data_IF_169036903948
#
_entry.id   IF_169036903948
#
_cell.length_a   1.000
_cell.length_b   1.000
_cell.length_c   1.000
_cell.angle_alpha   90.00
_cell.angle_beta   90.00
_cell.angle_gamma   90.00
#
_symmetry.space_group_name_H-M   'P 1'
#
loop_
_entity.id
_entity.type
_entity.pdbx_description
1 polymer ?
#
# COMPACT_ATOMS: atom_id res chain seq x y z
N UNK A 1 36.61 3.43 -0.25
CA UNK A 1 35.82 4.61 -1.06
C UNK A 1 33.99 4.58 0.03
N UNK A 2 34.13 5.55 -0.16
CA UNK A 2 32.10 5.51 0.71
C UNK A 2 31.58 5.25 -0.24
N UNK A 3 30.47 4.62 -0.33
CA UNK A 3 29.50 3.91 -1.08
C UNK A 3 28.63 4.92 -1.24
N UNK A 4 28.05 5.00 -2.80
CA UNK A 4 27.55 6.29 -3.46
C UNK A 4 26.92 5.59 -4.17
N UNK A 5 25.41 6.18 -4.71
CA UNK A 5 24.26 5.94 -4.84
C UNK A 5 23.67 7.63 -5.66
N UNK A 6 22.91 7.19 -7.20
CA UNK A 6 22.21 8.40 -7.48
C UNK A 6 21.03 8.55 -6.49
N UNK A 7 20.40 7.58 -6.57
CA UNK A 7 18.62 7.14 -5.97
C UNK A 7 18.86 6.29 -4.67
N UNK A 8 18.69 6.71 -3.63
CA UNK A 8 17.76 5.68 -2.21
C UNK A 8 16.37 5.71 -2.40
N UNK A 9 15.86 4.29 -2.14
CA UNK A 9 14.52 4.04 -1.75
C UNK A 9 14.51 3.51 -0.70
N UNK A 10 14.10 3.43 0.41
CA UNK A 10 13.72 3.08 1.66
C UNK A 10 12.16 2.57 1.66
N UNK A 11 12.42 1.53 2.08
CA UNK A 11 11.30 0.38 1.83
C UNK A 11 11.35 -0.19 0.78
N UNK A 12 10.77 -1.07 0.91
CA UNK A 12 10.35 -2.66 0.20
C UNK A 12 9.42 -3.34 0.56
N UNK A 13 8.51 -2.31 0.55
CA UNK A 13 6.72 -2.29 0.00
C UNK A 13 6.47 -2.50 -1.36
N UNK A 14 5.19 -1.99 -1.96
CA UNK A 14 4.42 -2.33 -3.05
C UNK A 14 4.88 -1.12 -3.67
N UNK A 15 5.24 -0.12 -2.76
CA UNK A 15 5.50 1.52 -3.70
C UNK A 15 7.12 1.26 -3.81
N UNK A 16 7.64 0.86 -2.77
CA UNK A 16 9.38 0.94 -2.74
C UNK A 16 10.29 0.23 -4.34
N UNK A 17 8.91 -1.21 -4.18
CA UNK A 17 9.31 -1.69 -5.35
C UNK A 17 9.61 -1.04 -6.43
N UNK A 18 8.07 -0.62 -6.64
CA UNK A 18 7.76 0.33 -7.93
C UNK A 18 9.06 1.29 -8.48
N UNK A 19 8.92 2.06 -7.32
CA UNK A 19 9.92 3.20 -7.02
C UNK A 19 11.90 2.72 -7.60
N UNK A 20 11.95 1.50 -6.64
CA UNK A 20 13.76 1.03 -7.23
C UNK A 20 13.68 0.64 -8.79
N UNK A 21 12.73 0.18 -9.16
CA UNK A 21 13.45 -0.70 -10.68
C UNK A 21 12.94 0.50 -11.13
N UNK A 22 11.89 1.38 -11.04
CA UNK A 22 11.45 2.40 -12.05
C UNK A 22 12.58 3.45 -12.25
N UNK A 23 13.51 3.61 -10.54
CA UNK A 23 14.39 4.37 -10.89
C UNK A 23 15.82 4.39 -11.42
N UNK A 24 15.72 2.76 -11.15
CA UNK A 24 16.84 1.45 -12.11
C UNK A 24 17.16 1.62 -13.49
N UNK A 25 15.83 1.61 -14.09
CA UNK A 25 15.14 1.48 -15.10
C UNK A 25 15.81 2.94 -15.32
N UNK A 26 15.20 3.66 -15.36
CA UNK A 26 15.75 5.17 -15.62
C UNK A 26 17.46 5.55 -15.86
N UNK A 27 18.07 4.90 -15.59
CA UNK A 27 19.50 4.39 -15.66
C UNK A 27 20.42 5.19 -14.30
N UNK A 28 19.72 5.36 -13.25
CA UNK A 28 20.41 5.82 -12.10
C UNK A 28 20.72 4.79 -11.20
N UNK A 29 22.36 4.91 -10.53
CA UNK A 29 22.49 3.66 -9.61
C UNK A 29 21.61 3.77 -8.28
N UNK A 30 20.81 2.68 -8.18
CA UNK A 30 19.79 2.77 -7.18
C UNK A 30 19.74 1.81 -6.21
N UNK A 31 19.49 2.38 -4.90
CA UNK A 31 20.42 1.87 -3.81
C UNK A 31 18.39 1.37 -2.96
N UNK A 32 17.94 0.01 -2.78
CA UNK A 32 16.81 -0.41 -2.31
C UNK A 32 17.13 -0.42 -0.72
N UNK A 33 16.68 0.15 0.67
CA UNK A 33 16.95 -0.20 1.52
C UNK A 33 15.57 -0.70 2.89
N UNK A 34 15.87 -1.53 3.30
CA UNK A 34 14.64 -2.30 4.55
C UNK A 34 15.14 -2.91 5.57
N UNK A 35 14.19 -2.66 6.17
CA UNK A 35 15.03 -3.11 7.46
C UNK A 35 14.38 -4.82 8.02
N UNK A 36 13.77 -4.96 6.88
CA UNK A 36 13.01 -6.95 6.92
C UNK A 36 14.41 -7.50 5.80
N UNK A 37 14.05 -8.78 5.80
CA UNK A 37 15.49 -9.51 5.31
C UNK A 37 14.87 -9.83 4.01
N UNK A 38 13.45 -9.33 3.68
CA UNK A 38 13.14 -9.59 2.42
C UNK A 38 11.74 -8.30 2.07
N UNK A 39 11.68 -8.18 0.55
CA UNK A 39 10.62 -7.71 0.01
C UNK A 39 8.75 -7.72 0.11
N UNK A 40 8.01 -6.87 0.31
CA UNK A 40 7.18 -7.51 0.09
C UNK A 40 5.73 -6.34 0.42
N UNK A 41 6.22 -5.91 1.81
CA UNK A 41 5.73 -4.93 3.04
C UNK A 41 4.44 -5.91 3.02
N UNK A 42 3.79 -4.83 2.96
CA UNK A 42 1.82 -5.40 2.88
C UNK A 42 1.51 -6.14 1.95
N UNK A 43 1.90 -6.47 0.89
CA UNK A 43 1.69 -6.91 -0.75
C UNK A 43 1.87 -8.66 -0.24
N UNK A 44 3.18 -8.68 0.20
CA UNK A 44 3.54 -10.11 0.43
C UNK A 44 3.94 -10.59 2.11
N UNK A 45 3.23 -9.37 3.27
CA UNK A 45 3.28 -9.98 4.67
C UNK A 45 2.05 -10.21 5.12
N UNK A 46 0.83 -9.43 4.79
CA UNK A 46 -0.24 -8.92 5.39
C UNK A 46 -1.44 -9.85 5.87
N UNK A 47 -1.01 -10.82 4.19
CA UNK A 47 -2.08 -11.80 4.57
C UNK A 47 -3.35 -11.16 3.07
N UNK A 48 -3.12 -10.62 2.86
CA UNK A 48 -3.79 -9.59 1.78
C UNK A 48 -4.25 -10.98 0.59
N UNK A 49 -4.90 -10.98 -0.20
CA UNK A 49 -5.27 -12.02 -1.41
C UNK A 49 -5.82 -11.35 -2.83
N UNK A 50 -6.15 -10.13 -2.50
CA UNK A 50 -6.61 -8.79 -3.91
C UNK A 50 -6.08 -7.85 -3.62
N UNK A 51 -5.44 -7.36 -5.40
CA UNK A 51 -5.03 -6.04 -5.40
C UNK A 51 -5.48 -4.89 -5.73
N UNK A 52 -6.28 -3.80 -5.01
CA UNK A 52 -6.62 -3.08 -4.84
C UNK A 52 -6.74 -1.84 -5.83
N UNK A 53 -7.43 -0.86 -6.64
CA UNK A 53 -7.08 0.61 -7.02
C UNK A 53 -6.22 0.77 -8.28
N UNK A 54 -6.22 -0.65 -9.14
CA UNK A 54 -6.07 -0.65 -10.45
C UNK A 54 -6.72 -0.58 -11.43
N UNK A 55 -7.98 -0.63 -11.04
CA UNK A 55 -9.18 -0.30 -12.44
C UNK A 55 -9.91 0.85 -11.80
N UNK A 56 -10.81 1.34 -12.61
CA UNK A 56 -11.52 2.28 -12.57
C UNK A 56 -13.02 1.55 -12.24
N UNK A 57 -14.15 2.47 -12.42
CA UNK A 57 -15.17 1.47 -11.68
C UNK A 57 -16.17 0.90 -13.16
N UNK A 58 -15.54 1.17 -14.49
CA UNK A 58 -15.78 0.06 -15.36
C UNK A 58 -14.57 -0.83 -15.75
N UNK A 59 -13.90 -0.84 -14.86
CA UNK A 59 -13.17 -2.10 -15.10
C UNK A 59 -11.89 -1.92 -16.01
N UNK A 60 -11.57 -0.73 -16.39
CA UNK A 60 -10.27 -0.20 -17.46
C UNK A 60 -9.06 -0.11 -16.11
N UNK A 61 -7.56 -0.31 -16.92
CA UNK A 61 -6.58 -0.14 -16.57
C UNK A 61 -6.74 1.76 -16.16
N UNK A 62 -6.54 1.87 -14.69
CA UNK A 62 -6.44 3.29 -14.22
C UNK A 62 -4.63 3.64 -14.61
N UNK A 63 -3.53 2.90 -14.08
CA UNK A 63 -2.28 3.39 -14.58
C UNK A 63 -1.50 2.15 -15.33
N UNK A 64 -0.66 2.91 -16.45
CA UNK A 64 0.03 1.64 -17.39
C UNK A 64 0.91 2.01 -16.69
N UNK A 65 2.89 1.30 -17.71
CA UNK A 65 3.74 0.98 -17.41
C UNK A 65 4.16 -0.08 -16.20
N UNK A 66 4.88 0.78 -14.97
CA UNK A 66 4.96 -0.92 -13.84
C UNK A 66 4.41 -1.10 -13.15
N UNK A 67 3.02 -0.29 -12.79
CA UNK A 67 1.77 -0.81 -12.05
C UNK A 67 1.08 -1.97 -12.65
N UNK A 68 0.93 -1.53 -13.88
CA UNK A 68 0.27 -2.45 -14.57
C UNK A 68 1.25 -4.04 -14.88
N UNK A 69 2.47 -3.81 -15.61
CA UNK A 69 3.08 -4.85 -15.80
C UNK A 69 3.54 -5.72 -14.40
N UNK A 70 3.34 -5.51 -13.22
CA UNK A 70 4.07 -6.01 -12.17
C UNK A 70 2.32 -6.71 -11.60
N UNK A 71 1.04 -6.06 -11.89
CA UNK A 71 -0.17 -6.35 -11.70
C UNK A 71 -0.60 -7.71 -12.73
N UNK A 72 -0.25 -7.56 -13.86
CA UNK A 72 -0.16 -8.29 -14.94
C UNK A 72 0.34 -10.29 -14.51
N UNK A 73 1.39 -9.53 -13.92
CA UNK A 73 2.40 -10.89 -13.91
C UNK A 73 2.02 -11.29 -12.60
N UNK A 74 1.39 -10.93 -11.41
CA UNK A 74 0.71 -11.20 -10.14
C UNK A 74 -0.25 -11.96 -10.08
N UNK A 75 -1.07 -11.39 -11.44
CA UNK A 75 -2.66 -12.00 -11.01
C UNK A 75 -2.10 -13.69 -11.24
N UNK A 76 -3.66 -13.90 -10.72
CA UNK A 76 -4.13 -15.45 -10.13
C UNK A 76 -5.80 -15.53 -11.19
N UNK A 77 -5.99 -14.66 -12.28
CA UNK A 77 -7.28 -15.04 -12.77
C UNK A 77 -7.46 -13.43 -13.12
N UNK A 78 -8.59 -13.49 -13.37
CA UNK A 78 -9.45 -12.13 -14.12
C UNK A 78 -9.63 -11.14 -12.86
N UNK A 79 -9.57 -9.68 -12.94
CA UNK A 79 -10.42 -8.99 -11.94
C UNK A 79 -11.73 -9.90 -11.53
N UNK A 80 -12.00 -9.33 -10.33
CA UNK A 80 -13.10 -9.54 -9.20
C UNK A 80 -14.04 -8.19 -9.12
N UNK A 81 -14.90 -8.32 -9.49
CA UNK A 81 -15.90 -7.24 -9.34
C UNK A 81 -16.83 -7.27 -8.37
N UNK A 82 -16.48 -6.36 -7.19
CA UNK A 82 -16.75 -6.45 -5.44
C UNK A 82 -17.68 -4.66 -5.43
N UNK A 83 -18.97 -4.85 -5.36
CA UNK A 83 -19.43 -3.64 -5.39
C UNK A 83 -19.78 -3.17 -6.72
N UNK A 84 -18.91 -1.93 -6.30
CA UNK A 84 -18.44 -0.43 -7.26
C UNK A 84 -17.10 -0.67 -7.40
N UNK A 85 -16.18 -1.26 -7.64
CA UNK A 85 -14.96 -1.34 -7.46
C UNK A 85 -14.23 -2.88 -7.72
N UNK A 86 -13.26 -3.09 -8.68
CA UNK A 86 -12.65 -4.08 -8.92
C UNK A 86 -11.44 -4.58 -8.36
N UNK A 87 -11.03 -5.77 -8.16
CA UNK A 87 -9.87 -6.12 -7.27
C UNK A 87 -9.19 -7.11 -7.89
N UNK A 88 -7.80 -7.93 -7.89
CA UNK A 88 -7.24 -8.22 -8.68
C UNK A 88 -6.61 -9.64 -7.53
N UNK A 89 -7.27 -11.18 -7.87
CA UNK A 89 -7.03 -11.87 -7.09
C UNK A 89 -5.25 -12.12 -7.28
N UNK A 90 -4.96 -12.76 -6.02
CA UNK A 90 -2.84 -12.90 -6.39
C UNK A 90 -3.03 -13.44 -4.48
N UNK A 91 -1.61 -14.53 -4.74
CA UNK A 91 -1.43 -14.84 -3.75
C UNK A 91 -0.43 -14.33 -3.18
N UNK A 92 0.17 -13.81 -1.62
CA UNK A 92 1.01 -13.05 -1.14
C UNK A 92 2.67 -14.13 -1.62
N UNK A 93 2.74 -15.20 -1.32
CA UNK A 93 4.18 -15.91 -1.62
C UNK A 93 4.62 -15.67 -3.37
N UNK A 94 3.37 -15.62 -4.28
CA UNK A 94 3.67 -15.45 -5.62
C UNK A 94 4.57 -13.66 -5.41
N UNK A 95 3.21 -12.70 -4.14
CA UNK A 95 3.89 -11.37 -4.51
C UNK A 95 5.69 -11.70 -3.98
N UNK A 96 5.96 -11.96 -2.91
CA UNK A 96 7.33 -12.15 -2.43
C UNK A 96 8.73 -12.79 -3.90
N UNK A 97 7.83 -13.77 -4.32
CA UNK A 97 8.77 -14.41 -5.20
C UNK A 97 8.77 -13.37 -6.32
N UNK A 98 7.80 -12.73 -7.01
CA UNK A 98 7.77 -11.88 -8.20
C UNK A 98 9.08 -10.47 -7.54
N UNK A 99 8.46 -10.13 -6.43
CA UNK A 99 9.34 -9.09 -5.74
C UNK A 99 10.69 -9.20 -5.81
N UNK A 100 11.61 -10.76 -5.38
CA UNK A 100 12.53 -10.75 -4.82
C UNK A 100 13.20 -11.00 -6.89
N UNK A 101 12.59 -11.76 -7.33
CA UNK A 101 12.93 -11.65 -8.61
C UNK A 101 13.61 -10.90 -9.54
N UNK A 102 12.23 -9.64 -9.66
CA UNK A 102 12.14 -8.18 -10.20
C UNK A 102 13.82 -7.49 -9.49
N UNK A 103 13.33 -7.30 -8.40
CA UNK A 103 14.60 -6.59 -7.87
C UNK A 103 16.34 -7.31 -7.83
N UNK A 104 16.29 -8.43 -7.97
CA UNK A 104 17.36 -9.29 -8.59
C UNK A 104 17.95 -9.21 -10.06
N UNK A 105 16.69 -8.99 -10.71
CA UNK A 105 17.39 -8.84 -12.31
C UNK A 105 16.74 -7.75 -12.63
N UNK A 106 17.09 -6.58 -12.04
CA UNK A 106 17.05 -5.66 -12.36
C UNK A 106 18.03 -4.20 -12.39
N UNK A 107 18.91 -3.84 -13.74
CA UNK A 107 20.19 -3.54 -13.56
C UNK A 107 20.56 -1.88 -12.70
N UNK A 108 21.43 -1.99 -12.39
CA UNK A 108 21.62 -0.74 -11.65
C UNK A 108 21.33 -0.47 -10.37
N UNK A 109 20.43 -1.69 -9.92
CA UNK A 109 19.42 -1.95 -8.56
C UNK A 109 20.61 -2.77 -7.56
N UNK A 110 20.82 -1.84 -6.30
CA UNK A 110 21.28 -2.64 -5.17
C UNK A 110 20.61 -2.72 -4.37
N UNK A 111 20.30 -3.62 -3.30
CA UNK A 111 19.57 -4.32 -1.62
C UNK A 111 19.94 -4.30 -0.79
N UNK A 112 19.68 -3.81 0.18
CA UNK A 112 20.42 -3.63 1.32
C UNK A 112 19.40 -4.12 2.72
N UNK A 113 19.30 -5.25 2.92
CA UNK A 113 18.12 -5.77 3.94
C UNK A 113 18.84 -5.66 4.62
N UNK A 114 17.64 -6.04 6.41
CA UNK A 114 18.64 -6.13 7.73
C UNK A 114 18.56 -4.91 8.22
N UNK A 115 18.43 -3.13 7.21
CA UNK A 115 19.32 -2.76 7.55
C UNK A 115 18.25 -0.99 7.90
N UNK A 116 18.09 -1.37 9.07
CA UNK A 116 17.65 0.05 9.88
C UNK A 116 17.97 1.39 9.58
N UNK A 117 17.41 2.17 9.02
CA UNK A 117 17.31 3.71 8.46
C UNK A 117 17.89 4.55 9.85
N UNK A 118 18.67 5.03 10.66
CA UNK A 118 18.72 5.82 11.81
C UNK A 118 19.77 7.09 11.67
N UNK A 119 20.11 7.32 10.65
CA UNK A 119 20.82 8.99 10.26
C UNK A 119 20.65 9.18 9.13
N UNK A 120 20.31 10.53 8.58
CA UNK A 120 20.29 11.07 7.76
C UNK A 120 20.94 12.56 7.73
N UNK A 121 21.84 12.80 6.91
CA UNK A 121 22.66 14.67 6.57
C UNK A 121 21.82 15.65 5.81
N UNK A 122 21.32 16.49 6.13
CA UNK A 122 21.25 17.81 4.96
C UNK A 122 22.16 18.68 4.72
N UNK A 123 22.64 18.75 4.07
CA UNK A 123 23.42 19.95 3.50
C UNK A 123 22.86 20.70 2.14
N UNK A 124 22.64 21.93 2.20
CA UNK A 124 21.88 23.08 1.12
C UNK A 124 20.55 22.46 0.99
N UNK A 125 19.92 22.23 1.63
CA UNK A 125 18.02 21.74 1.77
C UNK A 125 18.62 20.64 0.81
N UNK A 126 19.39 19.75 0.54
CA UNK A 126 19.38 18.08 0.16
C UNK A 126 20.03 17.32 1.11
N UNK A 127 19.23 16.05 0.89
CA UNK A 127 19.83 14.82 1.73
C UNK A 127 21.23 14.26 0.94
N UNK A 128 22.06 14.76 1.80
CA UNK A 128 23.27 14.33 1.11
C UNK A 128 23.91 12.73 1.86
N UNK A 129 23.17 12.25 2.65
CA UNK A 129 23.52 10.89 3.15
C UNK A 129 22.62 10.50 3.45
N UNK A 130 22.34 8.83 3.66
CA UNK A 130 21.77 8.13 4.53
C UNK A 130 22.52 6.87 5.10
N UNK A 131 22.95 6.58 7.08
CA UNK A 131 23.39 5.88 7.54
C UNK A 131 24.86 5.95 6.32
N UNK A 132 25.60 7.16 6.37
CA UNK A 132 26.91 7.59 6.02
C UNK A 132 26.80 7.58 4.62
N UNK A 133 26.15 6.74 4.05
CA UNK A 133 26.07 6.03 2.20
C UNK A 133 25.19 7.58 1.37
N UNK A 134 26.28 7.77 1.06
CA UNK A 134 26.21 8.99 0.14
C UNK A 134 25.04 8.90 -1.13
N UNK A 135 24.44 10.03 -1.42
CA UNK A 135 23.08 9.81 -1.99
C UNK A 135 22.54 11.09 -2.94
N UNK A 136 22.31 11.31 -4.08
CA UNK A 136 21.90 12.08 -4.85
C UNK A 136 20.48 12.57 -4.95
N UNK A 137 19.60 11.91 -4.46
CA UNK A 137 18.16 11.94 -4.35
C UNK A 137 17.66 10.44 -3.22
N UNK A 138 16.73 11.14 -2.87
CA UNK A 138 15.75 9.88 -1.77
C UNK A 138 14.42 9.89 -1.83
N UNK A 139 14.02 8.43 -2.08
CA UNK A 139 12.75 8.01 -2.04
C UNK A 139 11.83 7.17 -0.48
N UNK A 140 10.94 8.04 0.05
CA UNK A 140 10.63 7.29 1.25
C UNK A 140 9.47 6.89 0.71
N UNK A 141 9.47 5.19 1.26
CA UNK A 141 8.20 4.23 1.07
C UNK A 141 8.46 3.34 1.80
N UNK A 142 9.00 3.62 3.42
CA UNK A 142 8.72 3.18 4.38
C UNK A 142 7.69 2.75 4.81
N UNK A 143 7.03 3.47 4.50
CA UNK A 143 4.90 3.40 4.91
C UNK A 143 4.74 4.26 6.64
N UNK A 144 5.55 4.69 7.05
CA UNK A 144 5.94 5.20 8.37
C UNK A 144 6.95 6.90 8.29
N UNK A 145 6.76 7.21 7.31
CA UNK A 145 7.73 8.28 6.96
C UNK A 145 9.05 8.43 7.89
N UNK A 146 9.52 7.60 7.49
CA UNK A 146 11.16 7.39 8.22
C UNK A 146 11.93 8.25 7.91
N UNK A 147 12.26 8.72 6.82
CA UNK A 147 13.36 9.51 6.72
C UNK A 147 13.15 11.15 6.77
N UNK A 148 11.35 11.64 6.45
CA UNK A 148 11.14 12.36 7.18
C UNK A 148 10.91 12.89 8.45
N UNK A 149 10.77 11.83 9.84
CA UNK A 149 11.22 11.75 10.86
C UNK A 149 12.55 12.29 11.34
N UNK A 150 13.79 11.36 10.44
CA UNK A 150 14.82 11.70 10.47
C UNK A 150 15.25 13.34 10.28
N UNK A 151 14.84 13.78 9.29
CA UNK A 151 15.36 15.42 8.83
C UNK A 151 14.72 16.51 10.38
N UNK A 152 13.29 15.98 10.50
CA UNK A 152 12.29 17.03 11.30
C UNK A 152 11.82 17.37 10.52
N UNK A 153 11.31 16.69 9.18
CA UNK A 153 10.39 17.42 8.27
C UNK A 153 8.75 17.09 8.37
N UNK A 154 8.11 18.04 8.52
CA UNK A 154 6.54 18.18 8.78
C UNK A 154 5.37 17.00 7.99
N UNK A 155 4.75 16.37 8.79
CA UNK A 155 3.55 15.33 9.10
C UNK A 155 2.67 15.66 9.19
N UNK A 156 1.72 15.24 8.32
CA UNK A 156 0.21 15.14 8.77
C UNK A 156 0.36 13.42 9.26
N UNK A 157 -0.80 13.32 10.26
CA UNK A 157 -0.92 12.04 10.68
C UNK A 157 -2.18 11.88 10.67
N UNK A 158 -2.88 9.78 10.63
CA UNK A 158 -3.76 9.31 11.16
C UNK A 158 -3.70 8.19 12.06
N UNK A 159 -4.69 8.44 13.20
CA UNK A 159 -4.67 7.78 13.83
C UNK A 159 -6.17 6.65 13.82
N UNK A 160 -5.61 5.68 14.85
CA UNK A 160 -6.54 4.37 14.87
C UNK A 160 -8.05 4.62 15.00
N UNK A 161 -8.54 5.79 15.18
CA UNK A 161 -9.86 6.65 15.62
C UNK A 161 -10.60 5.90 14.32
N UNK A 162 -9.86 7.04 13.45
CA UNK A 162 -10.30 7.39 11.81
C UNK A 162 -9.69 6.13 10.91
N UNK A 163 -8.47 5.28 11.35
CA UNK A 163 -8.04 4.68 10.26
C UNK A 163 -7.67 3.37 11.58
N UNK A 164 -8.80 2.28 12.16
CA UNK A 164 -8.78 1.08 12.62
C UNK A 164 -7.50 -0.11 11.98
N UNK A 165 -6.92 -0.16 12.69
CA UNK A 165 -6.01 -1.78 12.38
C UNK A 165 -6.91 -2.57 11.66
N UNK A 166 -6.70 -3.57 11.37
CA UNK A 166 -7.20 -5.08 11.42
C UNK A 166 -6.16 -6.25 11.37
N UNK A 167 -6.64 -7.40 11.64
CA UNK A 167 -5.82 -8.82 11.89
C UNK A 167 -6.52 -9.35 10.73
N UNK A 168 -5.67 -9.89 9.55
CA UNK A 168 -6.32 -10.15 8.26
C UNK A 168 -5.22 -11.39 8.17
N UNK A 169 -6.13 -13.18 7.87
CA UNK A 169 -6.01 -14.50 7.81
C UNK A 169 -6.62 -15.13 6.90
N UNK A 170 -6.46 -15.98 5.82
CA UNK A 170 -7.01 -17.10 5.12
C UNK A 170 -8.17 -17.42 5.78
N UNK A 171 -8.94 -18.22 5.54
CA UNK A 171 -9.91 -19.14 6.96
C UNK A 171 -10.64 -19.82 5.39
N UNK A 172 -9.99 -21.11 5.20
CA UNK A 172 -10.27 -22.08 4.67
C UNK A 172 -11.63 -23.22 4.76
N UNK A 173 -11.64 -24.06 3.93
CA UNK A 173 -12.83 -25.03 4.30
C UNK A 173 -14.51 -24.09 4.35
N UNK A 174 -14.64 -22.94 3.59
CA UNK A 174 -15.69 -21.88 3.85
C UNK A 174 -16.59 -22.72 2.46
N UNK A 175 -17.55 -22.94 2.66
CA UNK A 175 -18.72 -23.50 1.88
C UNK A 175 -19.85 -22.94 1.23
N UNK A 176 -19.63 -21.92 2.30
CA UNK A 176 -20.29 -20.53 1.78
C UNK A 176 -20.11 -19.83 0.66
N UNK A 177 -21.16 -19.09 -0.37
CA UNK A 177 -20.50 -17.72 -1.04
C UNK A 177 -21.26 -16.85 -0.15
N UNK A 178 -19.93 -15.49 0.07
CA UNK A 178 -20.15 -13.94 0.41
C UNK A 178 -20.80 -13.32 -0.54
N UNK A 179 -21.38 -13.35 -1.95
CA UNK A 179 -21.37 -12.14 -2.74
C UNK A 179 -22.50 -11.29 -2.29
N UNK A 180 -23.51 -11.57 -1.75
CA UNK A 180 -24.72 -10.69 -1.13
C UNK A 180 -24.71 -10.14 0.25
N UNK A 181 -25.56 -8.85 0.22
CA UNK A 181 -25.37 -8.22 1.77
C UNK A 181 -26.10 -9.41 2.66
N UNK A 182 -27.41 -10.06 2.53
CA UNK A 182 -27.78 -10.83 3.05
C UNK A 182 -26.93 -12.05 3.88
N UNK A 183 -26.31 -12.66 2.41
CA UNK A 183 -25.08 -13.83 3.57
C UNK A 183 -24.07 -12.98 3.91
N UNK A 184 -23.33 -11.78 4.12
CA UNK A 184 -22.59 -11.16 4.79
C UNK A 184 -23.20 -10.65 6.04
N UNK A 185 -24.51 -10.15 6.43
CA UNK A 185 -25.33 -10.20 7.68
C UNK A 185 -25.47 -11.46 8.58
N UNK A 186 -25.84 -12.73 7.94
CA UNK A 186 -25.70 -13.70 8.84
C UNK A 186 -24.44 -14.25 9.54
N UNK A 187 -23.06 -13.71 8.85
CA UNK A 187 -22.25 -14.03 9.64
C UNK A 187 -22.01 -12.93 10.63
N UNK A 188 -22.05 -11.99 10.35
CA UNK A 188 -21.89 -10.41 11.00
C UNK A 188 -23.21 -10.40 12.55
N UNK A 189 -23.96 -10.92 12.24
CA UNK A 189 -25.00 -11.07 13.45
C UNK A 189 -24.64 -11.83 14.71
N UNK A 190 -24.32 -13.01 14.48
CA UNK A 190 -23.13 -14.10 15.66
C UNK A 190 -22.42 -13.16 15.98
N UNK A 191 -21.44 -13.01 15.33
CA UNK A 191 -20.32 -12.36 15.60
C UNK A 191 -20.90 -11.03 16.56
N UNK A 192 -21.59 -9.82 16.32
CA UNK A 192 -21.56 -8.99 16.82
C UNK A 192 -22.62 -9.73 18.42
N UNK A 193 -23.34 -10.40 18.19
CA UNK A 193 -24.00 -10.86 19.71
C UNK A 193 -23.12 -11.63 20.03
N UNK A 194 -22.15 -12.10 19.83
CA UNK A 194 -20.56 -12.38 20.81
C UNK A 194 -19.57 -11.27 21.38
N UNK A 195 -20.57 -10.25 21.22
CA UNK A 195 -19.58 -8.60 21.48
C UNK A 195 -18.33 -8.85 20.69
N UNK A 196 -18.23 -9.45 19.49
CA UNK A 196 -17.12 -9.34 18.47
C UNK A 196 -16.82 -8.44 17.51
N UNK A 197 -15.90 -7.34 17.37
CA UNK A 197 -15.82 -6.59 16.10
C UNK A 197 -16.24 -7.14 15.17
N UNK A 198 -16.49 -6.26 13.92
CA UNK A 198 -17.05 -6.72 12.69
C UNK A 198 -16.18 -6.80 11.98
N UNK A 199 -16.17 -8.15 10.83
CA UNK A 199 -15.43 -8.15 9.56
C UNK A 199 -15.67 -8.06 8.78
N UNK A 200 -14.83 -8.45 7.32
CA UNK A 200 -15.08 -8.78 5.73
C UNK A 200 -14.25 -9.55 5.39
N UNK A 201 -15.21 -9.73 4.38
CA UNK A 201 -14.26 -10.99 3.45
C UNK A 201 -13.55 -10.01 2.30
N UNK A 202 -12.67 -11.18 1.81
CA UNK A 202 -11.93 -10.72 0.10
C UNK A 202 -12.00 -12.11 -0.09
N UNK A 203 -12.06 -12.61 -1.84
CA UNK A 203 -12.34 -13.17 -2.52
C UNK A 203 -10.42 -13.79 -2.15
N UNK A 204 -10.22 -15.34 -2.11
CA UNK A 204 -9.01 -15.83 -2.19
C UNK A 204 -9.00 -16.73 -3.63
N UNK A 205 -7.85 -16.76 -4.00
CA UNK A 205 -7.42 -17.63 -5.90
C UNK A 205 -7.53 -18.97 -4.40
N UNK A 206 -7.32 -19.58 -3.47
CA UNK A 206 -7.80 -20.49 -3.14
C UNK A 206 -8.81 -21.13 -2.71
N UNK A 207 -9.07 -22.53 -3.63
CA UNK A 207 -10.53 -22.96 -3.69
C UNK A 207 -11.07 -23.19 -2.37
N UNK A 208 -12.06 -22.82 -1.50
CA UNK A 208 -12.91 -22.54 -0.83
C UNK A 208 -12.38 -22.02 0.69
N UNK A 209 -12.16 -20.91 0.58
CA UNK A 209 -10.96 -20.07 1.04
C UNK A 209 -11.29 -19.00 0.44
N UNK A 210 -11.38 -17.88 1.99
CA UNK A 210 -11.99 -16.38 2.01
C UNK A 210 -10.62 -15.56 3.03
N UNK A 211 -10.39 -14.59 2.31
CA UNK A 211 -9.40 -13.79 3.55
C UNK A 211 -10.65 -12.53 4.42
N UNK A 212 -10.27 -12.90 5.57
CA UNK A 212 -10.94 -12.63 6.73
C UNK A 212 -10.32 -11.25 6.85
N UNK A 213 -10.32 -10.11 6.67
CA UNK A 213 -9.96 -8.77 7.65
C UNK A 213 -11.12 -8.43 9.09
N UNK A 214 -10.61 -8.71 9.93
CA UNK A 214 -11.07 -8.41 11.41
C UNK A 214 -10.35 -7.00 11.92
N UNK A 215 -11.10 -6.20 12.16
CA UNK A 215 -11.32 -5.28 13.09
C UNK A 215 -10.52 -5.26 14.55
N UNK A 216 -10.72 -6.59 15.09
CA UNK A 216 -10.57 -6.95 16.58
C UNK A 216 -9.03 -7.36 16.23
N UNK A 217 -8.41 -7.42 17.88
CA UNK A 217 -7.07 -7.96 17.89
C UNK A 217 -6.90 -9.21 17.69
N UNK A 218 -5.72 -9.59 18.06
CA UNK A 218 -5.21 -11.01 17.67
C UNK A 218 -5.41 -12.19 18.41
N UNK A 219 -5.75 -11.85 19.69
CA UNK A 219 -5.89 -12.76 20.61
C UNK A 219 -7.52 -12.95 20.64
N UNK A 220 -8.83 -12.13 19.80
CA UNK A 220 -9.80 -12.60 19.54
C UNK A 220 -10.30 -13.55 18.52
N UNK A 221 -8.97 -13.66 17.44
CA UNK A 221 -9.46 -14.48 15.94
C UNK A 221 -9.79 -15.91 16.80
N UNK A 222 -9.25 -16.71 17.98
CA UNK A 222 -9.99 -18.34 18.02
C UNK A 222 -11.31 -17.87 18.29
N UNK A 223 -11.63 -16.78 18.89
CA UNK A 223 -13.58 -16.77 19.03
C UNK A 223 -14.26 -16.47 18.03
N UNK A 224 -13.46 -15.62 16.86
CA UNK A 224 -14.03 -15.20 16.05
C UNK A 224 -14.50 -16.87 15.27
N UNK A 225 -13.42 -17.23 14.80
CA UNK A 225 -13.15 -18.64 14.27
C UNK A 225 -14.47 -19.77 14.92
N UNK A 226 -14.41 -19.83 16.31
CA UNK A 226 -15.39 -20.54 16.77
C UNK A 226 -16.85 -20.42 17.32
N UNK A 227 -17.05 -19.08 16.92
CA UNK A 227 -18.66 -18.42 16.45
C UNK A 227 -18.84 -18.95 15.08
N UNK A 228 -17.79 -18.90 14.06
CA UNK A 228 -17.94 -18.97 12.78
C UNK A 228 -18.21 -20.68 12.51
N UNK A 229 -17.86 -21.33 13.33
CA UNK A 229 -17.86 -22.74 13.31
C UNK A 229 -19.69 -22.73 13.78
N UNK A 230 -19.83 -22.61 15.03
CA UNK A 230 -20.90 -23.07 15.69
C UNK A 230 -22.31 -22.53 15.23
N UNK A 231 -22.05 -21.28 14.63
CA UNK A 231 -23.02 -20.54 14.32
C UNK A 231 -23.53 -19.84 12.70
N UNK A 232 -22.34 -20.29 11.69
CA UNK A 232 -22.82 -19.84 10.73
C UNK A 232 -22.37 -20.87 9.93
N UNK A 233 -24.07 -21.39 8.99
CA UNK A 233 -24.17 -22.11 8.21
C UNK A 233 -22.87 -22.50 6.66
N UNK A 234 -21.93 -23.53 6.51
CA UNK A 234 -21.12 -23.15 5.80
C UNK A 234 -19.49 -22.99 5.98
N UNK A 235 -19.33 -22.69 7.63
CA UNK A 235 -18.16 -22.26 8.62
C UNK A 235 -17.95 -23.42 9.26
N UNK A 236 -18.95 -24.82 9.18
CA UNK A 236 -18.94 -25.17 10.39
C UNK A 236 -17.32 -26.13 10.52
N UNK A 237 -16.64 -26.60 9.35
CA UNK A 237 -15.34 -26.47 9.30
C UNK A 237 -14.03 -25.84 8.90
N UNK A 238 -14.37 -24.98 9.01
CA UNK A 238 -13.19 -23.39 8.58
C UNK A 238 -12.23 -23.66 9.34
N UNK A 239 -11.44 -23.52 8.58
CA UNK A 239 -9.72 -23.10 9.58
C UNK A 239 -8.84 -22.21 8.88
N UNK A 240 -7.80 -22.16 9.71
CA UNK A 240 -7.16 -21.09 9.67
C UNK A 240 -5.72 -22.08 9.50
N UNK A 241 -4.92 -21.72 8.32
CA UNK A 241 -3.26 -22.43 8.84
C UNK A 241 -2.25 -21.52 9.89
N UNK A 242 -2.72 -20.46 10.31
CA UNK A 242 -1.84 -19.56 10.66
C UNK A 242 -2.18 -19.71 12.15
N UNK A 243 -1.20 -20.04 13.11
CA UNK A 243 -0.91 -19.82 14.38
C UNK A 243 -0.81 -18.88 15.02
N UNK A 244 -0.15 -17.68 14.24
CA UNK A 244 -0.14 -16.45 15.00
C UNK A 244 -0.32 -15.43 14.31
N UNK A 245 -1.38 -14.41 14.62
CA UNK A 245 -1.51 -13.00 14.25
C UNK A 245 -1.12 -12.03 14.38
N UNK A 246 -0.86 -11.19 13.32
CA UNK A 246 -0.76 -9.52 13.33
C UNK A 246 -1.37 -8.93 12.86
N UNK A 247 -1.09 -7.99 13.47
CA UNK A 247 -1.68 -6.24 13.15
C UNK A 247 -1.71 -5.76 11.86
N UNK A 248 -2.35 -5.70 11.03
CA UNK A 248 -2.11 -4.77 9.87
C UNK A 248 -2.88 -3.20 9.85
N UNK A 249 -1.43 -2.07 10.05
CA UNK A 249 -1.52 -0.90 11.07
C UNK A 249 -2.00 -0.21 9.74
N UNK A 250 -2.97 0.78 9.47
CA UNK A 250 -3.96 1.34 8.80
C UNK A 250 -3.27 2.87 9.24
N UNK A 251 -3.49 3.51 9.88
CA UNK A 251 -2.79 4.48 10.86
C UNK A 251 -1.47 5.06 10.51
N UNK A 252 -0.65 5.78 10.45
CA UNK A 252 0.40 6.58 9.73
C UNK A 252 0.82 8.02 10.08
N UNK A 253 1.73 8.40 9.32
CA UNK A 253 2.37 9.52 8.97
C UNK A 253 2.02 9.72 7.31
N UNK A 254 1.65 10.74 7.07
CA UNK A 254 1.75 11.73 5.64
C UNK A 254 2.80 12.74 5.68
N UNK A 255 3.62 12.98 4.50
CA UNK A 255 5.11 13.73 4.37
C UNK A 255 4.20 15.16 4.34
N UNK A 256 4.49 15.96 4.52
CA UNK A 256 3.79 17.33 3.90
C UNK A 256 4.78 17.80 2.56
N UNK A 257 4.01 17.59 1.55
CA UNK A 257 4.79 17.94 0.29
C UNK A 257 4.38 19.39 -0.09
N UNK A 258 4.90 19.68 -1.61
CA UNK A 258 4.55 20.94 -1.75
C UNK A 258 2.86 20.82 -2.35
N UNK A 259 2.21 19.82 -2.70
CA UNK A 259 0.84 20.03 -2.58
C UNK A 259 0.63 19.00 -1.56
N UNK A 260 -0.72 19.42 -1.05
CA UNK A 260 -1.42 17.87 -0.19
C UNK A 260 -3.18 17.90 -0.88
N UNK A 261 -3.15 16.72 -1.51
CA UNK A 261 -4.05 16.10 -2.14
C UNK A 261 -4.99 15.92 -1.10
N UNK A 262 -6.24 16.59 -0.85
CA UNK A 262 -7.38 16.49 -0.20
C UNK A 262 -8.35 15.60 -0.58
N UNK A 263 -9.30 14.92 0.74
CA UNK A 263 -10.68 14.17 0.17
C UNK A 263 -11.37 15.14 -0.57
N UNK A 264 -11.12 16.15 -0.93
CA UNK A 264 -12.22 17.11 -1.54
C UNK A 264 -12.01 16.95 -3.46
N UNK A 265 -10.36 16.65 -3.88
CA UNK A 265 -9.87 16.36 -4.99
C UNK A 265 -10.23 14.99 -5.21
N UNK A 266 -10.04 14.15 -4.19
CA UNK A 266 -10.17 12.43 -4.50
C UNK A 266 -11.74 12.62 -5.14
N UNK A 267 -12.92 13.16 -4.48
CA UNK A 267 -14.24 12.85 -4.11
C UNK A 267 -14.99 13.54 -5.54
N UNK A 268 -14.56 14.72 -5.86
CA UNK A 268 -14.63 15.76 -7.09
C UNK A 268 -14.04 14.88 -8.44
N UNK A 269 -12.74 13.92 -8.53
CA UNK A 269 -12.00 13.47 -9.10
C UNK A 269 -11.43 14.24 -9.99
N UNK A 270 -10.80 15.30 -9.07
CA UNK A 270 -9.74 16.52 -9.78
C UNK A 270 -8.96 15.85 -10.54
N UNK A 271 -8.48 16.36 -11.81
CA UNK A 271 -7.47 16.41 -12.80
C UNK A 271 -6.54 17.60 -12.38
N UNK A 272 -4.97 17.22 -12.95
CA UNK A 272 -3.90 17.75 -11.96
C UNK A 272 -2.65 18.12 -13.74
N UNK A 273 -2.69 19.72 -13.67
CA UNK A 273 -1.34 19.26 -15.35
C UNK A 273 0.16 18.94 -14.76
N UNK A 274 0.33 18.56 -13.64
CA UNK A 274 1.18 17.36 -13.16
C UNK A 274 0.79 16.21 -12.82
N UNK A 275 0.15 15.58 -13.35
CA UNK A 275 -0.36 14.60 -12.97
C UNK A 275 0.23 13.34 -12.86
N UNK A 276 0.80 12.79 -11.54
CA UNK A 276 1.49 11.17 -11.53
C UNK A 276 1.13 10.56 -11.48
N UNK A 277 -0.18 10.02 -11.07
CA UNK A 277 -0.73 8.84 -11.07
C UNK A 277 -2.27 9.28 -10.73
N UNK A 278 -3.39 8.01 -11.13
CA UNK A 278 -4.72 8.02 -11.02
C UNK A 278 -4.59 6.87 -9.97
N UNK A 279 -6.11 7.38 -9.15
CA UNK A 279 -7.04 6.53 -8.33
C UNK A 279 -8.30 6.57 -8.50
N UNK A 280 -8.72 5.64 -8.29
CA UNK A 280 -10.60 5.81 -8.78
C UNK A 280 -10.97 4.59 -7.47
N UNK A 281 -10.26 4.28 -6.58
CA UNK A 281 -10.36 3.83 -5.15
C UNK A 281 -11.29 5.02 -3.85
N UNK A 282 -12.86 4.33 -3.34
CA UNK A 282 -13.30 5.21 -2.72
C UNK A 282 -12.67 5.17 -1.63
N UNK A 283 -12.79 6.45 -0.89
CA UNK A 283 -12.44 6.80 0.61
C UNK A 283 -12.61 5.73 1.44
N UNK A 284 -11.94 4.72 1.85
CA UNK A 284 -12.23 3.71 2.63
C UNK A 284 -11.75 4.28 4.14
N UNK A 285 -12.75 4.77 4.86
CA UNK A 285 -12.08 4.87 6.40
C UNK A 285 -12.84 3.71 7.36
N UNK A 286 -12.09 3.60 8.53
CA UNK A 286 -12.46 2.30 9.45
C UNK A 286 -12.50 2.80 10.72
N UNK A 287 -13.61 3.52 11.50
CA UNK A 287 -13.69 3.55 12.57
C UNK A 287 -13.47 2.24 13.84
N UNK A 288 -12.69 3.04 14.92
CA UNK A 288 -12.09 2.30 15.75
C UNK A 288 -13.96 1.47 16.04
N UNK A 289 -15.10 1.94 16.20
CA UNK A 289 -16.55 1.08 16.30
C UNK A 289 -16.21 0.09 15.37
N UNK A 290 -15.81 -0.20 13.86
CA UNK A 290 -15.75 -1.24 13.12
C UNK A 290 -16.76 -0.97 12.44
N UNK A 291 -16.92 0.33 12.09
CA UNK A 291 -17.81 0.62 10.66
C UNK A 291 -16.91 1.51 9.63
N UNK A 292 -17.00 0.30 8.51
CA UNK A 292 -16.50 0.81 7.39
C UNK A 292 -17.34 2.00 6.39
N UNK A 293 -17.30 3.16 6.59
CA UNK A 293 -17.28 4.16 5.60
C UNK A 293 -16.84 4.09 4.43
N UNK A 294 -17.79 4.26 3.09
CA UNK A 294 -17.15 4.19 1.70
C UNK A 294 -17.86 5.59 1.64
N UNK A 295 -17.01 6.42 1.53
CA UNK A 295 -17.30 7.46 -0.34
C UNK A 295 -16.83 7.40 -1.59
N UNK A 296 -17.41 7.33 -2.69
CA UNK A 296 -17.37 7.16 -3.63
C UNK A 296 -16.98 8.77 -4.81
N UNK A 297 -15.76 8.59 -5.50
CA UNK A 297 -15.84 9.65 -6.57
C UNK A 297 -17.38 9.90 -7.21
N UNK A 298 -17.20 11.31 -7.33
CA UNK A 298 -18.12 11.81 -7.89
C UNK A 298 -18.36 11.22 -9.67
N UNK A 299 -19.30 11.00 -10.43
CA UNK A 299 -19.49 10.89 -11.76
C UNK A 299 -18.65 9.26 -12.60
N UNK A 300 -17.99 8.45 -11.54
CA UNK A 300 -17.29 7.19 -11.63
C UNK A 300 -16.30 7.51 -12.11
N UNK A 301 -15.53 8.55 -12.08
CA UNK A 301 -14.28 9.00 -12.87
C UNK A 301 -12.82 8.36 -11.39
N UNK A 302 -11.88 8.99 -12.34
CA UNK A 302 -11.11 8.91 -11.52
C UNK A 302 -10.52 10.37 -10.71
N UNK A 303 -9.37 10.24 -9.87
CA UNK A 303 -8.87 11.21 -9.49
C UNK A 303 -7.28 11.07 -9.79
N UNK A 304 -6.93 12.09 -9.98
CA UNK A 304 -5.03 12.44 -9.99
C UNK A 304 -4.32 12.63 -8.96
N UNK A 305 -3.55 12.28 -9.01
CA UNK A 305 -2.60 12.58 -7.94
C UNK A 305 -1.42 13.53 -8.25
N UNK A 306 -1.23 14.57 -8.28
CA UNK A 306 -0.14 15.51 -8.92
C UNK A 306 1.36 14.84 -8.39
N UNK A 307 2.19 15.26 -9.04
CA UNK A 307 4.17 15.21 -8.42
C UNK A 307 3.98 15.88 -8.04
N UNK A 308 3.62 17.49 -7.31
CA UNK A 308 3.68 17.79 -6.29
C UNK A 308 3.62 17.15 -4.68
N UNK A 309 2.73 16.28 -4.60
CA UNK A 309 2.28 15.38 -3.69
C UNK A 309 3.12 14.50 -3.42
N UNK A 310 4.03 14.14 -4.13
CA UNK A 310 5.02 12.82 -4.34
C UNK A 310 6.52 13.39 -4.12
N UNK A 311 6.50 15.08 -4.09
CA UNK A 311 7.54 15.94 -4.09
C UNK A 311 7.88 16.52 -2.15
N UNK A 312 8.26 16.23 -1.11
CA UNK A 312 8.97 16.94 -0.02
C UNK A 312 9.10 18.32 -0.33
N UNK A 313 8.09 19.18 0.59
CA UNK A 313 8.06 20.66 1.14
C UNK A 313 9.73 21.37 1.43
N UNK A 314 10.43 20.46 2.70
CA UNK A 314 11.09 20.47 3.08
C UNK A 314 12.83 20.07 2.78
N UNK A 315 12.90 19.66 1.82
CA UNK A 315 14.06 19.27 1.13
C UNK A 315 13.73 19.03 -0.58
N UNK A 316 14.83 19.49 -1.40
CA UNK A 316 14.50 19.52 -2.77
C UNK A 316 14.64 18.61 -3.53
N UNK A 317 15.29 17.30 -2.56
CA UNK A 317 15.78 15.74 -3.22
C UNK A 317 14.92 15.00 -2.62
N UNK A 318 14.10 15.09 -1.65
CA UNK A 318 12.94 14.35 -0.75
C UNK A 318 11.59 13.84 -1.36
N UNK A 319 11.33 13.06 -2.45
CA UNK A 319 10.92 12.05 -3.03
C UNK A 319 9.47 11.11 -1.84
N UNK A 320 8.68 10.98 -2.27
CA UNK A 320 7.65 9.88 -1.57
C UNK A 320 6.80 9.22 -2.02
N UNK A 321 5.99 8.13 -1.83
CA UNK A 321 5.42 7.04 -2.50
C UNK A 321 4.82 6.45 -1.61
N UNK A 322 3.26 5.81 -1.73
CA UNK A 322 2.60 4.58 -1.53
C UNK A 322 1.47 5.54 -0.29
N UNK A 323 1.45 5.13 1.32
CA UNK A 323 0.76 5.56 2.22
C UNK A 323 1.30 6.87 3.17
N UNK A 324 2.61 7.44 2.47
CA UNK A 324 3.67 8.42 3.27
C UNK A 324 3.67 9.82 2.17
N UNK A 325 3.01 9.41 1.16
CA UNK A 325 2.35 10.80 -0.37
C UNK A 325 1.84 11.94 0.92
N UNK A 326 2.61 13.02 0.40
CA UNK A 326 1.48 14.16 0.38
C UNK A 326 -0.06 14.30 0.18
N UNK A 327 -1.22 13.97 1.91
CA UNK A 327 -2.70 13.73 1.55
C UNK A 327 -3.06 13.89 2.78
N UNK A 328 -4.17 14.82 2.58
CA UNK A 328 -4.87 14.36 4.00
C UNK A 328 -5.79 13.19 4.79
N UNK A 329 -6.28 12.99 5.63
CA UNK A 329 -6.75 11.65 6.23
C UNK A 329 -7.81 11.43 5.58
N UNK A 330 -8.63 12.42 4.87
CA UNK A 330 -9.60 11.60 4.04
C UNK A 330 -8.81 10.72 2.29
N UNK A 331 -8.16 11.95 1.44
CA UNK A 331 -7.25 11.74 0.26
C UNK A 331 -6.67 10.12 0.67
N UNK A 332 -4.96 10.79 1.75
CA UNK A 332 -5.18 8.76 1.66
C UNK A 332 -5.91 7.51 2.06
N UNK A 333 -6.97 7.82 2.90
CA UNK A 333 -7.84 6.27 2.70
C UNK A 333 -8.41 5.71 1.25
N UNK A 334 -7.91 6.70 0.46
CA UNK A 334 -8.65 6.44 -0.97
C UNK A 334 -6.98 6.27 -1.47
N UNK A 335 -5.66 7.01 -1.67
CA UNK A 335 -4.72 6.64 -2.52
C UNK A 335 -3.43 5.46 -1.82
N UNK A 336 -3.80 4.82 -0.45
CA UNK A 336 -3.45 4.16 -0.07
C UNK A 336 -3.03 2.59 -0.71
N UNK A 337 -3.95 2.24 -1.09
CA UNK A 337 -4.59 1.11 -1.71
C UNK A 337 -3.41 0.63 -2.82
N UNK A 338 -2.38 -0.76 -3.14
CA UNK A 338 -2.04 -1.17 -3.70
C UNK A 338 -1.55 -0.88 -4.92
N UNK A 339 -2.28 -0.71 -5.98
CA UNK A 339 -2.49 -0.46 -7.03
C UNK A 339 -1.86 1.27 -7.07
N UNK A 340 -2.97 1.79 -6.92
CA UNK A 340 -2.23 3.50 -6.00
C UNK A 340 -0.68 3.39 -5.43
N UNK A 341 -0.34 2.48 -4.83
CA UNK A 341 0.90 2.37 -4.66
C UNK A 341 2.13 1.78 -5.32
N UNK A 342 1.57 1.23 -6.15
CA UNK A 342 2.65 0.42 -7.32
C UNK A 342 2.57 2.32 -8.27
N UNK A 343 1.56 2.65 -8.92
CA UNK A 343 1.66 3.82 -9.87
C UNK A 343 2.76 4.95 -8.90
N UNK A 344 2.34 5.30 -7.62
CA UNK A 344 2.70 6.52 -6.58
C UNK A 344 4.09 5.95 -6.89
N UNK A 345 4.80 5.08 -6.64
CA UNK A 345 5.92 4.75 -6.61
C UNK A 345 7.01 4.68 -7.75
N UNK A 346 6.27 4.22 -9.28
CA UNK A 346 7.00 4.24 -10.05
C UNK A 346 7.06 5.61 -10.37
N UNK A 347 6.23 6.43 -10.46
CA UNK A 347 6.14 7.90 -10.67
C UNK A 347 7.09 9.02 -9.98
N UNK A 348 7.40 8.56 -8.66
CA UNK A 348 8.33 8.80 -7.56
C UNK A 348 9.97 8.84 -8.70
N UNK A 349 9.96 7.22 -8.46
CA UNK A 349 11.14 6.67 -9.33
C UNK A 349 11.33 7.58 -10.75
N UNK A 350 10.61 7.70 -11.34
CA UNK A 350 10.70 8.74 -12.07
C UNK A 350 11.09 10.20 -12.41
N UNK A 351 9.98 10.83 -11.10
CA UNK A 351 10.63 12.49 -10.56
C UNK A 351 12.01 12.07 -9.92
N UNK A 352 12.61 11.15 -9.46
CA UNK A 352 13.93 11.67 -8.61
C UNK A 352 14.81 11.62 -9.65
N UNK A 353 14.68 10.25 -10.36
CA UNK A 353 15.94 10.42 -12.18
C UNK A 353 15.91 11.54 -12.65
N UNK A 354 14.64 11.88 -13.14
CA UNK A 354 14.40 13.48 -14.01
C UNK A 354 14.86 15.13 -13.21
N UNK A 355 14.09 14.83 -11.93
CA UNK A 355 15.30 15.95 -10.97
C UNK A 355 16.87 16.05 -10.95
N UNK A 356 17.50 14.70 -10.75
CA UNK A 356 19.11 14.64 -11.14
C UNK A 356 19.52 14.88 -12.08
N UNK A 357 18.59 14.41 -13.27
CA UNK A 357 19.31 15.00 -14.69
C UNK A 357 18.90 16.49 -14.73
N UNK A 358 18.16 16.92 -14.16
CA UNK A 358 18.48 18.63 -14.10
C UNK A 358 18.93 19.21 -13.61
N UNK A 359 19.57 18.77 -12.32
CA UNK A 359 20.56 19.35 -11.18
C UNK A 359 21.46 19.23 -11.77
N UNK A 360 22.05 18.25 -12.72
CA UNK A 360 23.57 18.07 -13.57
C UNK A 360 24.27 16.73 -12.52
N UNK A 361 23.55 16.39 -11.91
CA UNK A 361 23.75 15.75 -10.69
C UNK A 361 24.09 14.11 -11.29
N UNK A 362 23.91 13.58 -12.61
CA UNK A 362 23.93 12.20 -12.76
C UNK A 362 25.23 11.83 -13.14
#
# INVERSE_FOLDING_TARGET
MSESFDIAVVGSGTAGIAAAVSAARSGCATLLLDRRAAAGGTGGFSGLTTLCGLFDDAGNWLNDGFAREFAEMLAEGPSLQMGKVYVLPYRPEKFRELAATLLASTPNLQTHWNTLLTGAVVEDDCIASLNGIHVGAVIDCSGTAEVARLIGADCLATDETTQASAVIFPLGNVRREMKTPAAVMQVLLPLARAGLPPLSFQPSPEPNTVTVKFTGRPEQVPQVIEVLRTQVNGFENCLTPLTEFTTAHRAGRMIVGRYVLTGADVLAGRKFHDAAARCAWPIEQWSAEGRTQLRYLAGGDHCEIPARSLQAAATQNLFMAGKVISADVDAIASARVMGCCLATGAAAGQLAAAWLASAGKT
#
